data_IF_635106911606
#
_entry.id   IF_635106911606
#
_cell.length_a   1.000
_cell.length_b   1.000
_cell.length_c   1.000
_cell.angle_alpha   90.00
_cell.angle_beta   90.00
_cell.angle_gamma   90.00
#
_symmetry.space_group_name_H-M   'P 1'
#
loop_
_entity.id
_entity.type
_entity.pdbx_description
1 polymer ?
#
# COMPACT_ATOMS: atom_id res chain seq x y z
N UNK A 1 5.14 -2.32 17.47
CA UNK A 1 4.38 -2.18 16.26
C UNK A 1 5.73 -2.75 15.42
N UNK A 2 5.35 -3.58 14.01
CA UNK A 2 5.86 -3.78 12.80
C UNK A 2 5.88 -2.39 12.14
N UNK A 3 7.41 -1.86 12.05
CA UNK A 3 7.27 -1.02 10.81
C UNK A 3 7.36 -1.60 9.00
N UNK A 4 6.58 -0.83 8.43
CA UNK A 4 6.63 -1.87 7.19
C UNK A 4 7.25 -0.52 6.47
N UNK A 5 8.45 0.25 6.94
CA UNK A 5 9.35 1.51 6.06
C UNK A 5 8.88 1.35 4.28
N UNK A 6 9.06 0.68 4.02
CA UNK A 6 9.01 0.32 2.68
C UNK A 6 7.57 0.71 2.00
N UNK A 7 6.86 -0.48 2.54
CA UNK A 7 5.38 -0.01 1.96
C UNK A 7 4.27 1.50 2.82
N UNK A 8 5.15 2.00 3.31
CA UNK A 8 4.89 3.73 4.13
C UNK A 8 5.06 4.54 3.21
N UNK A 9 6.48 4.30 2.99
CA UNK A 9 6.99 5.17 1.85
C UNK A 9 6.75 5.17 0.81
N UNK A 10 5.88 4.22 -0.14
CA UNK A 10 5.50 3.69 -1.11
C UNK A 10 3.99 4.42 -1.35
N UNK A 11 2.63 4.23 0.23
CA UNK A 11 1.54 5.10 0.38
C UNK A 11 1.87 6.46 0.09
N UNK A 12 3.08 6.74 1.18
CA UNK A 12 2.86 8.27 1.61
C UNK A 12 3.33 9.32 -0.28
N UNK A 13 4.22 8.54 -0.57
CA UNK A 13 5.20 8.93 -1.84
C UNK A 13 4.03 9.05 -3.13
N UNK A 14 3.45 8.10 -3.46
CA UNK A 14 2.70 7.96 -4.55
C UNK A 14 1.17 8.27 -4.02
N UNK A 15 0.42 7.01 -3.15
CA UNK A 15 -1.27 7.29 -2.92
C UNK A 15 -1.91 8.42 -2.17
N UNK A 16 -0.29 8.98 -1.23
CA UNK A 16 -1.20 10.60 -0.27
C UNK A 16 -2.02 10.95 -0.95
N UNK A 17 -3.05 11.77 -0.68
CA UNK A 17 -4.17 12.84 -1.06
C UNK A 17 -2.99 14.40 -1.19
N UNK A 18 -2.12 14.00 -0.57
CA UNK A 18 -1.24 15.20 -0.15
C UNK A 18 -0.28 15.63 -1.80
N UNK A 19 -0.23 14.67 -1.97
CA UNK A 19 0.57 14.25 -3.84
C UNK A 19 0.01 14.56 -4.55
N UNK A 20 -1.31 14.50 -4.69
CA UNK A 20 -2.92 14.80 -5.43
C UNK A 20 -2.84 14.39 -6.94
N UNK A 21 -1.92 12.85 -7.28
CA UNK A 21 -1.38 12.61 -8.26
C UNK A 21 -3.19 11.89 -8.86
N UNK A 22 -3.00 12.18 -10.63
CA UNK A 22 -4.12 11.24 -11.08
C UNK A 22 -3.41 9.77 -11.02
N UNK A 23 -4.98 8.95 -11.17
CA UNK A 23 -4.69 7.32 -11.12
C UNK A 23 -3.47 7.23 -12.06
N UNK A 24 -3.68 7.48 -13.34
CA UNK A 24 -2.73 7.23 -14.26
C UNK A 24 -1.19 7.44 -13.48
N UNK A 25 -0.98 8.31 -13.04
CA UNK A 25 0.52 9.11 -12.72
C UNK A 25 0.50 8.21 -11.06
N UNK A 26 0.11 7.79 -10.71
CA UNK A 26 -0.37 6.66 -9.21
C UNK A 26 0.50 5.47 -10.30
N UNK A 27 -0.15 4.97 -10.99
CA UNK A 27 0.24 3.45 -11.43
C UNK A 27 1.35 3.64 -12.57
N UNK A 28 1.68 4.37 -12.89
CA UNK A 28 3.14 5.19 -13.45
C UNK A 28 4.59 5.18 -12.57
N UNK A 29 4.37 5.61 -11.20
CA UNK A 29 5.12 5.71 -10.11
C UNK A 29 5.35 4.25 -9.34
N UNK A 30 3.92 3.42 -9.35
CA UNK A 30 4.38 2.20 -8.82
C UNK A 30 4.73 1.66 -9.55
N UNK A 31 4.44 1.33 -10.94
CA UNK A 31 5.17 0.48 -12.07
C UNK A 31 7.01 0.72 -12.06
N UNK A 32 7.10 1.98 -11.61
CA UNK A 32 8.76 2.40 -11.83
C UNK A 32 8.99 2.15 -10.23
N UNK A 33 8.68 1.96 -9.34
CA UNK A 33 9.16 1.18 -8.19
C UNK A 33 8.94 -0.18 -8.82
N UNK A 34 8.16 -1.27 -8.68
CA UNK A 34 7.54 -2.25 -9.38
C UNK A 34 9.25 -3.34 -10.20
N UNK A 35 9.49 -1.83 -10.95
CA UNK A 35 10.42 -2.32 -11.93
C UNK A 35 11.96 -2.53 -10.83
N UNK A 36 12.23 -1.74 -10.13
CA UNK A 36 13.94 -2.21 -9.53
C UNK A 36 13.49 -3.58 -8.32
N UNK A 37 13.98 -4.45 -8.52
CA UNK A 37 13.68 -5.63 -8.07
C UNK A 37 14.14 -5.25 -6.57
N UNK A 38 14.92 -4.79 -6.36
CA UNK A 38 15.33 -4.56 -4.43
C UNK A 38 14.07 -4.05 -4.23
N UNK A 39 13.52 -3.33 -4.30
CA UNK A 39 12.40 -2.31 -4.03
C UNK A 39 10.99 -3.19 -4.10
N UNK A 40 10.84 -3.91 -5.07
CA UNK A 40 9.87 -4.77 -5.45
C UNK A 40 10.26 -6.26 -4.39
N UNK A 41 11.18 -6.39 -4.20
CA UNK A 41 11.10 -7.93 -3.12
C UNK A 41 10.83 -7.30 -1.84
N UNK A 42 11.28 -5.83 -1.19
CA UNK A 42 11.08 -5.26 -0.30
C UNK A 42 9.62 -5.02 0.10
N UNK A 43 8.86 -4.58 -0.88
CA UNK A 43 7.12 -4.54 -1.01
C UNK A 43 6.45 -5.59 -0.70
N UNK A 44 6.83 -6.81 -1.54
CA UNK A 44 6.58 -7.82 -1.83
C UNK A 44 6.74 -8.72 -0.45
N UNK A 45 7.75 -8.74 0.56
CA UNK A 45 7.38 -9.34 1.73
C UNK A 45 7.31 -9.00 2.78
N UNK A 46 7.36 -6.93 2.63
CA UNK A 46 6.61 -6.28 3.65
C UNK A 46 4.86 -6.31 3.86
N UNK A 47 4.65 -6.39 2.11
CA UNK A 47 3.25 -6.70 2.06
C UNK A 47 2.37 -7.71 2.41
N UNK A 48 3.02 -9.01 2.13
CA UNK A 48 2.66 -10.49 3.00
C UNK A 48 2.53 -10.27 4.50
N UNK A 49 3.90 -9.57 4.94
CA UNK A 49 4.04 -9.39 6.08
C UNK A 49 2.93 -8.78 7.08
N UNK A 50 2.14 -7.95 6.36
CA UNK A 50 0.92 -6.81 6.58
C UNK A 50 -0.35 -7.44 6.63
N UNK A 51 -0.42 -8.22 5.29
CA UNK A 51 -1.53 -9.21 5.44
C UNK A 51 -1.93 -10.63 6.37
N UNK A 52 -0.52 -10.73 7.07
CA UNK A 52 -0.43 -12.14 7.87
C UNK A 52 -0.13 -11.06 9.38
N UNK A 53 -0.32 -10.09 9.32
CA UNK A 53 -0.82 -8.99 10.55
C UNK A 53 -1.81 -8.88 11.42
N UNK A 54 -2.55 -10.17 12.02
CA UNK A 54 -3.78 -9.46 12.81
C UNK A 54 -4.11 -8.23 13.50
N UNK A 55 -2.93 -7.86 13.94
CA UNK A 55 -2.66 -6.91 14.83
C UNK A 55 -3.00 -5.36 14.25
N UNK A 56 -3.16 -5.51 12.76
CA UNK A 56 -2.65 -4.11 12.04
C UNK A 56 -3.70 -3.38 11.79
N UNK A 57 -3.80 -1.98 12.40
CA UNK A 57 -5.42 -1.56 11.46
C UNK A 57 -5.15 -0.99 10.23
N UNK A 58 -5.95 -1.53 9.03
CA UNK A 58 -6.13 -0.61 7.63
C UNK A 58 -6.42 0.65 7.58
N UNK A 59 -6.76 1.00 8.47
CA UNK A 59 -7.96 2.71 8.44
C UNK A 59 -6.25 3.24 9.20
N UNK A 60 -5.96 3.18 10.01
CA UNK A 60 -4.62 3.24 10.88
C UNK A 60 -3.62 3.96 9.35
N UNK A 61 -3.35 2.43 9.24
CA UNK A 61 -2.34 2.21 7.93
C UNK A 61 -2.42 3.70 6.87
N UNK A 62 -3.88 3.43 6.08
CA UNK A 62 -4.22 4.58 4.97
C UNK A 62 -4.58 6.51 5.83
N UNK A 63 -4.94 5.95 6.55
CA UNK A 63 -4.75 7.66 7.79
C UNK A 63 -4.86 7.52 8.71
N UNK A 64 -3.48 8.09 9.02
CA UNK A 64 -2.77 9.17 10.72
C UNK A 64 -2.89 10.10 10.31
N UNK A 65 -2.48 10.32 11.93
CA UNK A 65 -2.14 11.84 11.97
C UNK A 65 -0.52 12.47 10.68
N UNK A 66 0.19 11.24 10.50
CA UNK A 66 1.15 11.70 9.51
C UNK A 66 0.85 12.40 8.23
N UNK A 67 -0.28 11.43 7.56
CA UNK A 67 -0.32 11.11 6.27
C UNK A 67 -2.09 10.45 5.76
N UNK A 68 -2.60 10.83 4.61
CA UNK A 68 -4.05 10.06 4.29
C UNK A 68 -3.17 9.68 2.89
N UNK A 69 -3.84 8.83 2.87
CA UNK A 69 -3.85 8.13 1.54
C UNK A 69 -5.39 7.99 1.16
N UNK A 70 -6.20 6.95 1.94
CA UNK A 70 -7.68 6.98 1.30
C UNK A 70 -7.92 7.09 2.60
N UNK A 71 -9.18 7.71 2.63
CA UNK A 71 -10.21 8.17 4.48
C UNK A 71 -11.04 7.05 3.97
N UNK A 72 -10.72 5.53 4.53
CA UNK A 72 -11.59 4.55 4.67
C UNK A 72 -12.74 4.59 5.62
N UNK A 73 -13.61 4.15 5.11
CA UNK A 73 -15.04 4.16 5.92
C UNK A 73 -14.89 3.13 7.58
N UNK A 74 -14.56 1.60 7.00
CA UNK A 74 -13.93 1.06 7.90
C UNK A 74 -12.86 0.28 7.51
N UNK A 75 -12.09 -0.85 8.58
CA UNK A 75 -11.15 -1.78 8.28
C UNK A 75 -11.59 -3.00 7.16
N UNK A 76 -12.80 -2.94 6.46
CA UNK A 76 -13.14 -3.81 5.06
C UNK A 76 -13.25 -2.93 4.11
N UNK A 77 -13.00 -1.69 4.15
CA UNK A 77 -13.05 -0.67 3.14
C UNK A 77 -11.44 0.05 2.62
N UNK A 78 -11.05 -0.20 4.11
CA UNK A 78 -9.66 0.25 4.10
C UNK A 78 -8.49 -1.19 3.30
N UNK A 79 -8.90 -2.63 3.57
CA UNK A 79 -8.16 -3.38 3.37
C UNK A 79 -8.58 -3.85 1.95
N UNK A 80 -9.84 -3.42 1.31
CA UNK A 80 -10.46 -3.76 -0.06
C UNK A 80 -9.56 -3.13 -0.95
N UNK A 81 -9.36 -1.85 -0.68
CA UNK A 81 -8.26 -0.46 -1.07
C UNK A 81 -7.27 -0.93 -1.18
N UNK A 82 -6.30 -1.32 -0.24
CA UNK A 82 -5.00 -1.93 -0.22
C UNK A 82 -4.84 -3.20 -1.41
N UNK A 83 -5.63 -4.17 -1.44
CA UNK A 83 -5.82 -5.44 -2.45
C UNK A 83 -6.11 -4.65 -3.95
N UNK A 84 -7.12 -3.64 -3.76
CA UNK A 84 -7.02 -3.36 -5.31
C UNK A 84 -6.15 -2.81 -5.90
N UNK A 85 -5.42 -1.58 -4.46
CA UNK A 85 -4.74 -0.97 -5.44
C UNK A 85 -3.12 -1.18 -5.25
N UNK A 86 -3.20 -1.92 -4.39
CA UNK A 86 -1.71 -2.87 -4.19
C UNK A 86 -1.05 -4.14 -4.19
N UNK A 87 -2.14 -4.97 -3.85
CA UNK A 87 -2.04 -6.23 -3.76
C UNK A 87 -2.09 -6.88 -5.28
N UNK A 88 -2.89 -6.39 -5.84
CA UNK A 88 -3.62 -6.93 -7.60
C UNK A 88 -2.15 -6.64 -8.68
N UNK A 89 -1.79 -5.29 -7.94
CA UNK A 89 -0.68 -4.84 -8.73
C UNK A 89 1.04 -5.69 -8.65
N UNK A 90 1.13 -5.85 -7.38
CA UNK A 90 2.65 -6.24 -7.17
C UNK A 90 2.35 -7.75 -7.14
N UNK A 91 1.40 -8.61 -6.90
CA UNK A 91 0.69 -9.63 -7.31
C UNK A 91 -0.09 -10.40 -7.78
N UNK A 92 -0.70 -9.77 -9.33
CA UNK A 92 -1.16 -10.43 -9.99
C UNK A 92 -1.89 -11.95 -10.46
N UNK A 93 -0.97 -12.72 -9.89
CA UNK A 93 -0.86 -13.70 -10.38
C UNK A 93 -1.74 -15.02 -9.04
N UNK A 94 -1.66 -13.77 -7.83
CA UNK A 94 -2.17 -14.25 -6.02
C UNK A 94 -3.16 -13.83 -5.53
N UNK A 95 -3.76 -14.83 -4.88
CA UNK A 95 -5.03 -14.69 -4.12
C UNK A 95 -4.33 -14.02 -2.58
N UNK A 96 -5.22 -13.12 -2.25
CA UNK A 96 -4.89 -11.91 -0.84
C UNK A 96 -5.17 -13.25 0.11
N UNK A 97 -4.10 -12.98 1.39
CA UNK A 97 -3.90 -14.45 1.87
C UNK A 97 -5.09 -14.29 3.57
#
# INVERSE_FOLDING_TARGET
>A
MKNYPSLRNLLISIFSVDVGLEESDEIAALDSVLNDPVQRADIEDELRQLFQDSSISWSDLLENDEYVVYPADDEVDAKEYVVESLWNRVFPNEKVP
#
